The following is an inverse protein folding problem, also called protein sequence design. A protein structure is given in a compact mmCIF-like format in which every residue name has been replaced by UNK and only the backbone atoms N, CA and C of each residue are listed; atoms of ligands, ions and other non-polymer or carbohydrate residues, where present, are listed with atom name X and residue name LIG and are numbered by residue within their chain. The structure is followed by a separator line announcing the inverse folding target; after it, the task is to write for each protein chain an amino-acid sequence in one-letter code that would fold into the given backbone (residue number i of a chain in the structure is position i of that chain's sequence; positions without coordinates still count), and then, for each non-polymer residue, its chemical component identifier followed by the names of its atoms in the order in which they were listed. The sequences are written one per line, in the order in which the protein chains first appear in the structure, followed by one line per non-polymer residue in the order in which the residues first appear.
data_IF_892819160448
#
_entry.id   IF_892819160448
#
_cell.length_a   1.000
_cell.length_b   1.000
_cell.length_c   1.000
_cell.angle_alpha   90.00
_cell.angle_beta   90.00
_cell.angle_gamma   90.00
#
_symmetry.space_group_name_H-M   'P 1'
#
loop_
_entity.id
_entity.type
_entity.pdbx_description
1 polymer ?
#
# COMPACT_ATOMS: atom_id res chain seq x y z
N UNK A 1 12.19 17.95 -21.27
CA UNK A 1 10.77 18.05 -21.69
C UNK A 1 9.86 17.07 -20.14
N UNK A 2 10.59 16.53 -19.38
CA UNK A 2 9.93 16.01 -18.15
C UNK A 2 9.47 16.96 -17.37
N UNK A 3 10.54 17.78 -17.15
CA UNK A 3 10.11 18.77 -15.98
C UNK A 3 8.50 19.82 -16.23
N UNK A 4 8.69 20.24 -17.47
CA UNK A 4 7.61 20.94 -17.47
C UNK A 4 6.17 20.19 -17.74
N UNK A 5 6.17 18.95 -17.88
CA UNK A 5 4.93 18.33 -17.86
C UNK A 5 4.71 18.02 -16.63
N UNK A 6 5.58 17.45 -15.63
CA UNK A 6 5.90 17.20 -14.04
C UNK A 6 5.31 18.62 -13.61
N UNK A 7 5.38 19.88 -14.20
CA UNK A 7 5.24 21.10 -13.42
C UNK A 7 3.64 21.33 -13.80
N UNK A 8 3.06 21.38 -15.04
CA UNK A 8 1.68 21.30 -15.45
C UNK A 8 0.71 20.53 -15.01
N UNK A 9 1.36 19.16 -14.85
CA UNK A 9 0.72 18.09 -13.75
C UNK A 9 0.68 18.85 -12.43
N UNK A 10 1.78 19.22 -11.79
CA UNK A 10 1.10 19.55 -10.22
C UNK A 10 0.20 20.84 -10.20
N UNK A 11 0.70 21.97 -11.13
CA UNK A 11 -0.36 23.32 -11.20
C UNK A 11 -1.90 22.07 -11.24
N UNK A 12 -1.63 21.54 -12.57
CA UNK A 12 -3.59 21.05 -12.68
C UNK A 12 -3.87 20.13 -11.38
N UNK A 13 -3.15 19.68 -10.59
CA UNK A 13 -3.24 18.41 -9.23
C UNK A 13 -3.94 19.02 -8.22
N UNK A 14 -3.53 20.69 -8.52
CA UNK A 14 -3.59 21.52 -6.86
C UNK A 14 -4.75 21.46 -6.03
N UNK A 15 -5.16 20.91 -5.11
CA UNK A 15 -6.19 20.82 -4.26
C UNK A 15 -6.85 19.59 -4.66
N UNK A 16 -6.46 18.57 -5.45
CA UNK A 16 -6.90 17.49 -5.39
C UNK A 16 -6.08 16.55 -4.37
N UNK A 17 -6.79 15.03 -3.34
CA UNK A 17 -6.14 14.56 -2.37
C UNK A 17 -5.00 14.00 -3.03
N UNK A 18 -5.08 13.23 -4.37
CA UNK A 18 -3.53 12.32 -4.83
C UNK A 18 -2.25 13.06 -4.86
N UNK A 19 -2.42 14.69 -4.58
CA UNK A 19 -1.28 14.98 -4.35
C UNK A 19 -0.36 14.71 -3.45
N UNK A 20 -1.32 14.22 -2.55
CA UNK A 20 -0.61 13.59 -1.01
C UNK A 20 0.47 12.26 -1.47
N UNK A 21 0.22 11.81 -2.93
CA UNK A 21 0.77 10.92 -3.61
C UNK A 21 2.43 11.17 -3.68
N UNK A 22 2.24 12.33 -4.22
CA UNK A 22 3.39 13.25 -5.33
C UNK A 22 4.10 13.23 -3.87
N UNK A 23 3.28 13.76 -2.72
CA UNK A 23 4.77 14.41 -1.77
C UNK A 23 5.38 13.44 -0.92
N UNK A 24 4.38 12.08 -0.92
CA UNK A 24 5.03 10.58 -0.57
C UNK A 24 6.01 9.98 -1.39
N UNK A 25 5.83 10.04 -2.52
CA UNK A 25 6.92 9.18 -3.71
C UNK A 25 7.74 9.79 -3.62
N UNK A 26 7.93 11.51 -3.38
CA UNK A 26 9.10 12.31 -3.58
C UNK A 26 9.89 12.72 -1.66
N UNK A 27 8.80 11.93 -0.97
CA UNK A 27 9.82 11.98 0.19
C UNK A 27 10.38 10.54 0.21
N UNK A 28 9.76 8.88 -0.07
CA UNK A 28 10.54 8.06 -0.11
C UNK A 28 11.47 8.02 -1.26
N UNK A 29 12.00 8.71 -2.46
CA UNK A 29 12.82 8.83 -3.48
C UNK A 29 13.98 9.59 -2.51
N UNK A 30 13.96 10.49 -2.13
CA UNK A 30 14.79 11.30 -0.94
C UNK A 30 15.45 10.39 0.06
N UNK A 31 14.66 9.58 0.82
CA UNK A 31 14.97 8.46 1.59
C UNK A 31 16.14 7.26 1.13
N UNK A 32 15.33 6.81 -0.14
CA UNK A 32 16.31 6.21 -1.17
C UNK A 32 17.84 6.58 -1.34
N UNK A 33 17.74 7.85 -1.63
CA UNK A 33 19.09 8.39 -2.33
C UNK A 33 20.08 8.79 -1.30
N UNK A 34 18.94 8.80 -0.27
CA UNK A 34 19.96 9.13 1.53
C UNK A 34 20.32 7.57 2.28
N UNK A 35 19.90 6.33 1.66
CA UNK A 35 20.42 5.21 1.63
C UNK A 35 19.75 5.23 3.35
N UNK A 36 18.48 5.93 3.92
CA UNK A 36 17.69 5.40 5.35
C UNK A 36 16.21 4.67 4.94
N UNK A 37 17.01 3.48 5.04
CA UNK A 37 15.93 2.52 4.98
C UNK A 37 15.25 2.36 5.73
N UNK A 38 15.51 2.57 7.17
CA UNK A 38 14.60 2.51 8.24
C UNK A 38 13.42 3.63 8.18
N UNK A 39 13.77 4.85 7.59
CA UNK A 39 12.77 5.66 7.59
C UNK A 39 11.72 5.68 6.05
N UNK A 40 12.24 4.83 5.70
CA UNK A 40 11.56 4.37 3.87
C UNK A 40 10.10 3.46 4.37
N UNK A 41 9.13 3.67 3.90
CA UNK A 41 7.89 3.19 3.87
C UNK A 41 7.73 1.93 2.37
N UNK A 42 9.17 1.55 1.85
CA UNK A 42 9.28 1.05 0.97
C UNK A 42 9.31 -0.96 1.27
N UNK A 43 7.88 -1.61 0.51
CA UNK A 43 7.39 -2.78 0.83
C UNK A 43 8.28 -3.72 0.07
N UNK A 44 8.68 -3.27 -0.87
CA UNK A 44 8.96 -4.30 -2.08
C UNK A 44 8.68 -3.89 -3.37
N UNK A 45 9.11 -5.23 -4.24
CA UNK A 45 8.77 -4.96 -5.87
C UNK A 45 7.53 -6.50 -6.16
N UNK A 46 7.22 -6.01 -7.54
CA UNK A 46 5.84 -6.65 -7.68
C UNK A 46 6.39 -8.14 -8.82
N UNK A 47 6.20 -9.00 -8.73
CA UNK A 47 6.85 -10.33 -9.00
C UNK A 47 6.07 -10.79 -10.00
N UNK A 48 4.44 -11.02 -9.74
CA UNK A 48 3.33 -11.34 -10.78
C UNK A 48 2.55 -10.31 -10.43
N UNK A 49 1.99 -9.60 -11.61
CA UNK A 49 0.75 -8.84 -11.52
C UNK A 49 -0.49 -9.42 -12.57
N UNK A 50 -1.78 -9.42 -11.73
CA UNK A 50 -2.92 -9.99 -12.96
C UNK A 50 -3.80 -8.63 -12.78
N UNK A 51 -5.33 -8.93 -13.01
CA UNK A 51 -6.24 -7.78 -12.65
C UNK A 51 -6.70 -7.80 -10.83
N UNK A 52 -6.94 -9.37 -10.83
CA UNK A 52 -7.33 -9.48 -9.30
C UNK A 52 -6.53 -9.71 -8.61
N UNK A 53 -5.38 -10.23 -8.84
CA UNK A 53 -4.54 -10.54 -7.73
C UNK A 53 -3.05 -10.08 -7.89
N UNK A 54 -2.12 -10.19 -7.18
CA UNK A 54 -0.75 -9.42 -6.79
C UNK A 54 0.31 -10.74 -6.15
N UNK A 55 1.89 -10.90 -6.89
CA UNK A 55 2.45 -11.41 -5.92
C UNK A 55 3.25 -10.37 -5.55
N UNK A 56 3.70 -9.84 -4.72
CA UNK A 56 4.79 -9.02 -3.91
C UNK A 56 6.29 -9.73 -3.52
N UNK A 57 7.37 -9.71 -3.90
CA UNK A 57 8.30 -9.64 -2.92
C UNK A 57 8.89 -8.97 -2.03
N UNK A 58 9.40 -9.20 -1.26
CA UNK A 58 9.45 -8.54 0.14
C UNK A 58 10.84 -9.05 0.96
N UNK A 59 11.49 -8.23 1.71
CA UNK A 59 12.54 -8.47 2.56
C UNK A 59 11.80 -8.52 4.44
N UNK A 60 12.60 -9.22 5.02
CA UNK A 60 12.71 -8.87 6.12
C UNK A 60 13.18 -7.41 7.34
N UNK A 61 14.32 -6.79 6.52
CA UNK A 61 14.34 -5.24 7.03
C UNK A 61 13.64 -4.37 6.25
N UNK A 62 13.27 -4.70 5.08
CA UNK A 62 11.51 -4.14 4.61
C UNK A 62 10.65 -4.06 5.58
N UNK A 63 10.17 -4.95 5.71
CA UNK A 63 8.81 -5.24 6.96
C UNK A 63 9.18 -5.01 8.32
N UNK A 64 10.49 -4.33 8.73
CA UNK A 64 10.93 -4.09 10.17
C UNK A 64 10.50 -2.43 9.80
N UNK A 65 11.29 -2.30 8.80
CA UNK A 65 11.22 -0.48 8.49
C UNK A 65 9.75 0.30 8.68
N UNK A 66 8.46 -0.62 7.89
CA UNK A 66 6.89 -0.62 7.65
C UNK A 66 6.46 -0.85 9.17
N UNK A 67 7.19 -1.30 10.25
CA UNK A 67 6.11 -1.82 11.39
C UNK A 67 5.83 -3.13 11.05
N UNK A 68 5.56 -4.02 10.00
CA UNK A 68 4.91 -5.27 9.94
C UNK A 68 4.35 -5.01 8.77
N UNK A 69 3.49 -6.25 8.24
CA UNK A 69 2.84 -6.42 7.30
C UNK A 69 1.70 -7.68 7.40
N UNK A 70 0.83 -7.42 8.68
CA UNK A 70 -0.23 -8.31 8.44
C UNK A 70 -0.93 -8.23 7.31
N UNK A 71 -2.13 -9.59 7.61
CA UNK A 71 -2.59 -10.22 6.51
C UNK A 71 -3.99 -8.92 7.10
N UNK A 72 -4.18 -8.51 5.57
CA UNK A 72 -5.61 -7.45 5.79
C UNK A 72 -4.82 -6.35 5.70
N UNK A 73 -4.02 -5.73 5.82
CA UNK A 73 -3.20 -4.59 5.89
C UNK A 73 -3.42 -3.97 4.08
N UNK A 74 -3.50 -2.64 3.90
CA UNK A 74 -3.26 -2.46 2.50
C UNK A 74 -2.31 -1.85 2.05
N UNK A 75 -1.77 -2.04 0.61
CA UNK A 75 -0.63 -1.73 0.35
C UNK A 75 -0.97 -1.06 -0.98
N UNK A 76 -0.25 0.35 -1.51
CA UNK A 76 -0.02 1.12 -3.08
C UNK A 76 0.87 0.73 -3.91
N UNK A 77 0.66 0.18 -4.82
CA UNK A 77 1.72 0.04 -5.87
C UNK A 77 1.19 1.16 -6.75
N UNK A 78 2.52 2.15 -6.75
CA UNK A 78 3.21 2.74 -7.93
C UNK A 78 3.64 2.15 -8.80
N UNK A 79 3.80 3.11 -10.33
CA UNK A 79 4.63 2.75 -11.70
C UNK A 79 5.70 3.78 -10.89
N UNK A 80 7.27 3.08 -11.36
CA UNK A 80 8.54 3.93 -11.05
C UNK A 80 8.73 4.56 -11.99
N UNK A 81 8.05 4.69 -13.00
CA UNK A 81 8.08 5.86 -14.07
C UNK A 81 6.51 6.06 -14.36
N UNK A 82 6.10 6.86 -14.22
CA UNK A 82 4.41 7.67 -14.16
C UNK A 82 4.80 8.11 -15.86
N UNK A 83 5.98 8.57 -16.11
CA UNK A 83 6.19 9.41 -17.58
C UNK A 83 4.97 10.70 -17.57
N UNK A 84 4.02 10.81 -18.60
CA UNK A 84 2.86 11.71 -18.70
C UNK A 84 1.51 11.46 -18.19
N UNK A 85 1.72 9.98 -17.49
CA UNK A 85 0.22 9.26 -16.55
C UNK A 85 -0.23 10.54 -15.53
N UNK A 86 -1.06 10.95 -15.57
CA UNK A 86 -1.92 11.62 -14.11
C UNK A 86 -1.17 10.68 -13.22
N UNK A 87 -1.50 11.24 -11.82
CA UNK A 87 -0.66 10.77 -10.49
C UNK A 87 -1.64 9.55 -10.83
N UNK A 88 -1.62 8.60 -10.33
CA UNK A 88 -2.44 7.21 -10.26
C UNK A 88 -1.61 6.30 -9.32
N UNK A 89 -2.55 5.10 -7.84
CA UNK A 89 -1.92 4.33 -7.67
C UNK A 89 -2.92 3.17 -7.67
N UNK A 90 -2.17 1.92 -7.57
CA UNK A 90 -3.40 0.87 -7.08
C UNK A 90 -3.55 0.20 -6.28
N UNK A 91 -4.33 0.07 -5.47
CA UNK A 91 -4.78 0.06 -4.33
C UNK A 91 -4.58 -1.97 -3.66
N UNK A 92 -3.51 -2.24 -3.00
CA UNK A 92 -3.71 -3.49 -2.79
C UNK A 92 -3.95 -4.29 -1.33
N UNK A 93 -4.25 -5.50 -1.33
CA UNK A 93 -5.19 -5.89 0.45
C UNK A 93 -3.80 -6.67 0.62
N UNK A 94 -3.11 -7.19 1.37
CA UNK A 94 -2.54 -8.68 1.89
C UNK A 94 -3.72 -9.42 2.23
N UNK A 95 -3.54 -10.61 1.52
CA UNK A 95 -4.41 -11.75 1.95
C UNK A 95 -3.30 -12.89 2.32
N UNK A 96 -1.87 -13.06 2.58
CA UNK A 96 -1.38 -14.38 2.87
C UNK A 96 0.18 -14.06 2.33
N UNK A 97 0.86 -15.04 2.52
CA UNK A 97 2.35 -15.30 2.39
C UNK A 97 2.16 -16.32 1.36
N UNK A 98 3.33 -16.17 0.28
CA UNK A 98 3.38 -16.76 -1.20
C UNK A 98 4.34 -17.62 -1.07
N UNK A 99 4.82 -18.40 -1.73
CA UNK A 99 5.80 -19.54 -1.71
C UNK A 99 6.83 -18.59 -2.63
N UNK A 100 8.32 -18.37 -2.67
CA UNK A 100 9.05 -18.06 -3.48
C UNK A 100 9.51 -19.48 -4.09
N UNK A 101 10.21 -19.08 -5.38
CA UNK A 101 10.64 -20.58 -6.17
C UNK A 101 11.02 -20.96 -5.95
N UNK A 102 12.25 -20.56 -4.14
CA UNK A 102 13.45 -20.86 -3.85
C UNK A 102 12.78 -21.29 -2.26
N UNK A 103 11.76 -21.35 -2.03
CA UNK A 103 11.04 -22.21 -0.90
C UNK A 103 11.58 -23.37 -0.57
N UNK A 104 11.66 -23.97 -1.19
CA UNK A 104 11.87 -25.81 -0.99
C UNK A 104 13.59 -25.33 -0.55
N UNK A 105 14.36 -24.54 -1.22
CA UNK A 105 15.80 -24.77 -1.32
C UNK A 105 16.13 -24.42 0.21
N UNK A 106 15.65 -22.90 0.64
CA UNK A 106 15.31 -22.27 1.81
C UNK A 106 15.03 -23.06 3.03
N UNK A 107 14.07 -23.86 3.08
CA UNK A 107 13.58 -24.35 4.35
C UNK A 107 14.52 -25.71 3.98
N UNK A 108 15.13 -26.54 3.23
CA UNK A 108 15.77 -27.58 3.45
C UNK A 108 17.39 -26.59 4.40
N UNK A 109 17.86 -26.04 3.55
CA UNK A 109 19.12 -24.87 4.26
C UNK A 109 18.78 -24.82 5.80
N UNK A 110 17.37 -24.07 6.23
CA UNK A 110 17.41 -24.00 7.52
C UNK A 110 17.14 -25.18 8.38
N UNK A 111 16.66 -25.97 7.88
CA UNK A 111 16.76 -27.27 8.66
C UNK A 111 18.12 -27.87 8.96
N UNK A 112 19.10 -27.85 7.91
CA UNK A 112 20.05 -28.50 7.61
C UNK A 112 21.39 -27.26 9.15
N UNK A 113 20.93 -25.79 9.31
CA UNK A 113 21.43 -25.02 9.50
C UNK A 113 21.18 -25.06 11.41
N UNK A 114 19.37 -25.54 11.64
CA UNK A 114 18.96 -25.94 12.86
C UNK A 114 19.84 -27.29 13.94
N UNK A 115 19.99 -28.26 12.83
CA UNK A 115 20.51 -29.09 12.90
C UNK A 115 22.43 -29.17 13.79
N UNK A 116 22.61 -28.54 12.98
CA UNK A 116 23.82 -28.27 13.07
C UNK A 116 24.40 -26.68 14.38
N UNK A 117 23.46 -26.33 14.80
CA UNK A 117 22.88 -25.57 16.16
C UNK A 117 23.28 -24.10 15.72
N UNK A 118 22.87 -23.52 14.27
CA UNK A 118 22.22 -22.11 13.89
C UNK A 118 24.18 -21.53 13.93
N UNK A 119 24.67 -21.59 13.44
CA UNK A 119 26.58 -21.25 13.18
C UNK A 119 26.21 -19.49 12.69
N UNK A 120 27.06 -18.79 12.81
CA UNK A 120 27.09 -17.38 12.32
C UNK A 120 26.88 -17.39 10.93
N UNK A 121 25.99 -16.58 10.25
CA UNK A 121 26.23 -17.02 8.75
C UNK A 121 26.45 -15.49 8.55
N UNK A 122 27.35 -15.60 7.27
CA UNK A 122 27.70 -14.47 6.79
C UNK A 122 26.09 -13.17 6.40
N UNK A 123 26.43 -11.82 5.99
CA UNK A 123 25.51 -10.91 5.82
C UNK A 123 24.98 -10.97 4.53
N UNK A 124 25.87 -11.99 3.67
CA UNK A 124 25.19 -11.92 2.23
C UNK A 124 24.46 -13.05 2.16
N UNK A 125 24.43 -13.98 2.77
CA UNK A 125 23.60 -15.37 2.95
C UNK A 125 22.40 -15.12 4.44
N UNK A 126 22.46 -14.10 5.08
CA UNK A 126 21.49 -13.95 5.82
C UNK A 126 20.61 -12.99 4.48
N UNK A 127 20.94 -12.26 4.27
CA UNK A 127 19.83 -11.12 3.52
C UNK A 127 19.60 -12.04 2.06
N UNK A 128 20.37 -12.92 1.46
CA UNK A 128 19.18 -13.93 0.46
C UNK A 128 18.20 -15.03 1.16
N UNK A 129 18.39 -15.41 2.55
CA UNK A 129 17.67 -16.26 3.38
C UNK A 129 16.13 -15.62 3.73
N UNK A 130 16.29 -14.00 3.74
CA UNK A 130 15.37 -13.10 4.59
C UNK A 130 14.22 -12.54 3.49
N UNK A 131 14.47 -12.95 1.95
CA UNK A 131 13.76 -12.86 1.05
C UNK A 131 12.44 -13.45 1.11
N UNK A 132 10.99 -12.61 1.03
CA UNK A 132 9.93 -13.64 0.79
C UNK A 132 8.90 -13.12 -0.35
N UNK A 133 7.70 -13.45 0.10
CA UNK A 133 6.53 -13.30 -0.73
C UNK A 133 5.42 -13.14 -0.22
N UNK A 134 4.52 -12.01 -0.75
CA UNK A 134 2.64 -12.16 -0.24
C UNK A 134 2.33 -12.16 -1.37
N UNK A 135 1.12 -13.05 -1.15
CA UNK A 135 -0.34 -12.63 -2.29
C UNK A 135 -1.13 -11.63 -1.74
N UNK A 136 -1.42 -10.55 -2.42
CA UNK A 136 -2.01 -9.36 -2.53
C UNK A 136 -3.25 -9.48 -3.67
N UNK A 137 -4.37 -9.51 -2.86
CA UNK A 137 -5.92 -8.88 -3.94
C UNK A 137 -5.43 -7.14 -4.17
N UNK A 138 -5.64 -7.11 -5.73
CA UNK A 138 -6.02 -5.96 -6.55
C UNK A 138 -6.97 -5.54 -6.30
N UNK A 139 -7.44 -4.25 -5.26
CA UNK A 139 -9.04 -3.55 -5.11
C UNK A 139 -9.12 -2.86 -6.17
N UNK A 140 -8.30 -1.96 -6.75
CA UNK A 140 -8.54 -0.95 -8.13
C UNK A 140 -7.53 0.11 -7.62
N UNK A 141 -7.77 0.89 -8.34
CA UNK A 141 -7.19 2.00 -9.17
C UNK A 141 -7.52 3.62 -8.61
N UNK A 142 -6.96 4.12 -7.94
CA UNK A 142 -7.07 5.45 -7.93
C UNK A 142 -6.56 6.37 -8.43
N UNK A 143 -6.93 7.19 -9.32
CA UNK A 143 -5.96 8.66 -10.10
C UNK A 143 -7.22 9.85 -10.15
N UNK A 144 -6.45 10.80 -10.88
CA UNK A 144 -6.75 12.30 -10.77
C UNK A 144 -7.84 11.98 -12.01
N UNK A 145 -9.19 12.41 -12.32
CA UNK A 145 -10.02 12.32 -13.29
C UNK A 145 -9.22 13.04 -14.29
N UNK A 146 -8.72 12.25 -15.73
CA UNK A 146 -8.53 13.11 -16.88
C UNK A 146 -9.04 14.98 -17.32
N UNK A 147 -11.00 14.82 -17.11
CA UNK A 147 -11.75 15.74 -17.78
C UNK A 147 -11.43 16.94 -16.51
N UNK A 148 -11.07 16.62 -14.92
CA UNK A 148 -11.30 17.59 -13.72
C UNK A 148 -9.95 17.31 -12.94
N UNK A 149 -8.69 17.39 -13.41
CA UNK A 149 -7.89 16.76 -12.44
C UNK A 149 -7.74 17.71 -10.90
N UNK A 150 -8.68 17.75 -10.38
CA UNK A 150 -8.92 18.43 -9.21
C UNK A 150 -9.47 17.50 -8.36
N UNK A 151 -10.73 16.29 -9.27
CA UNK A 151 -11.65 15.40 -8.57
C UNK A 151 -10.29 13.97 -8.58
N UNK A 152 -10.20 13.45 -7.40
CA UNK A 152 -9.98 11.91 -7.09
C UNK A 152 -11.12 11.05 -7.90
N UNK A 153 -10.94 10.12 -8.16
CA UNK A 153 -11.53 9.17 -8.66
C UNK A 153 -10.87 7.87 -8.55
N UNK A 154 -11.65 6.81 -8.05
CA UNK A 154 -11.79 5.47 -7.83
C UNK A 154 -12.75 4.78 -8.85
N UNK A 155 -11.59 3.83 -9.50
CA UNK A 155 -11.97 2.49 -10.63
C UNK A 155 -11.54 0.91 -9.70
N UNK A 156 -12.78 0.63 -9.78
CA UNK A 156 -12.53 -1.17 -9.21
C UNK A 156 -11.62 -1.82 -10.26
N UNK A 157 -11.90 -1.45 -11.91
CA UNK A 157 -10.83 -2.22 -12.77
C UNK A 157 -9.76 -1.65 -12.75
N UNK A 158 -8.80 -2.39 -13.01
CA UNK A 158 -7.23 -2.00 -13.15
C UNK A 158 -6.91 -1.68 -15.05
N UNK A 159 -6.84 -0.60 -15.34
CA UNK A 159 -6.96 -0.24 -16.43
C UNK A 159 -5.81 -0.66 -18.08
N UNK A 160 -4.82 -0.85 -17.00
CA UNK A 160 -3.16 -1.37 -18.06
C UNK A 160 -2.14 -2.08 -16.62
N UNK A 161 -2.15 -2.98 -16.55
CA UNK A 161 -1.36 -3.96 -15.94
C UNK A 161 -0.11 -4.04 -17.04
N UNK A 162 0.86 -3.48 -16.61
CA UNK A 162 2.04 -3.11 -17.51
C UNK A 162 3.28 -4.37 -16.58
N UNK A 163 4.18 -4.64 -17.27
CA UNK A 163 5.32 -5.90 -16.92
C UNK A 163 5.63 -5.29 -15.31
N UNK A 164 5.43 -6.44 -14.40
CA UNK A 164 5.46 -6.22 -12.91
C UNK A 164 6.55 -5.71 -12.44
N UNK A 165 7.96 -6.06 -13.10
CA UNK A 165 9.08 -5.05 -12.60
C UNK A 165 9.13 -3.86 -12.43
N UNK A 166 8.25 -3.09 -13.10
CA UNK A 166 7.86 -1.61 -13.46
C UNK A 166 7.12 -0.90 -11.98
N UNK A 167 6.78 -1.67 -10.72
CA UNK A 167 6.08 -1.22 -10.29
C UNK A 167 6.59 -1.40 -8.76
N UNK A 168 6.81 0.06 -7.77
CA UNK A 168 6.95 -0.48 -6.76
C UNK A 168 6.36 -0.65 -5.68
N UNK A 169 6.01 -1.17 -4.57
CA UNK A 169 4.97 -1.39 -3.39
C UNK A 169 5.69 -0.83 -2.08
N UNK A 170 4.60 -0.04 -1.58
CA UNK A 170 4.53 1.13 -0.34
C UNK A 170 3.74 0.74 0.84
N UNK A 171 3.83 0.66 1.82
CA UNK A 171 3.20 1.06 3.05
C UNK A 171 2.74 2.34 2.75
N UNK A 172 1.20 2.46 2.88
CA UNK A 172 0.36 4.17 2.96
C UNK A 172 0.58 4.86 4.39
N UNK A 173 1.13 5.79 3.71
CA UNK A 173 1.00 6.88 5.18
C UNK A 173 -0.07 7.04 5.54
N UNK A 174 -0.01 7.88 6.45
CA UNK A 174 -1.73 8.25 7.39
C UNK A 174 -2.22 9.60 6.28
N UNK A 175 -1.74 9.93 5.39
CA UNK A 175 -2.42 11.04 5.02
C UNK A 175 -3.21 10.35 3.20
N UNK A 176 -2.22 9.32 2.59
CA UNK A 176 -2.58 8.00 1.60
C UNK A 176 -3.78 7.41 2.58
N UNK A 177 -3.67 7.15 3.78
CA UNK A 177 -4.99 5.68 4.59
C UNK A 177 -6.22 7.18 4.40
N UNK A 178 -6.07 7.67 4.97
CA UNK A 178 -7.35 9.06 4.95
C UNK A 178 -7.63 8.94 3.29
N UNK A 179 -7.23 9.15 2.52
CA UNK A 179 -7.80 9.32 1.04
C UNK A 179 -8.01 7.70 0.74
N UNK A 180 -7.52 6.91 1.21
CA UNK A 180 -7.73 5.40 0.90
C UNK A 180 -9.38 5.49 1.28
N UNK A 181 -9.42 5.95 2.57
CA UNK A 181 -10.91 5.56 3.60
C UNK A 181 -11.78 6.70 3.26
N UNK A 182 -11.56 7.86 3.20
CA UNK A 182 -12.28 9.07 3.15
C UNK A 182 -12.33 9.45 1.80
N UNK A 183 -11.35 9.42 0.70
CA UNK A 183 -11.36 9.96 -0.30
C UNK A 183 -12.45 10.10 -1.26
N UNK A 184 -13.22 9.24 -1.08
CA UNK A 184 -14.72 9.05 -2.73
C UNK A 184 -16.01 9.65 -1.29
N UNK A 185 -15.88 9.59 -0.13
CA UNK A 185 -17.05 10.48 0.91
C UNK A 185 -16.97 11.52 0.47
N UNK A 186 -18.41 12.18 -0.26
CA UNK A 186 -19.00 13.31 -0.50
C UNK A 186 -19.16 14.42 0.44
N UNK A 187 -18.24 15.55 0.58
CA UNK A 187 -18.31 16.39 1.77
C UNK A 187 -19.37 17.34 2.21
N UNK A 188 -20.54 16.93 1.72
CA UNK A 188 -22.05 17.25 2.54
C UNK A 188 -22.30 16.91 3.58
N UNK A 189 -22.81 17.28 4.63
CA UNK A 189 -22.96 16.14 6.02
C UNK A 189 -22.41 14.88 6.17
N UNK A 190 -21.16 15.18 6.02
CA UNK A 190 -20.23 14.21 6.64
C UNK A 190 -20.20 13.75 8.46
N UNK A 191 -20.10 12.75 8.91
CA UNK A 191 -20.10 12.11 10.29
C UNK A 191 -19.10 11.20 10.48
N UNK A 192 -18.40 11.19 11.86
CA UNK A 192 -17.79 10.00 11.59
C UNK A 192 -18.42 8.92 12.47
N UNK A 193 -17.67 7.78 12.06
CA UNK A 193 -18.66 6.70 12.73
C UNK A 193 -17.12 5.90 13.18
N UNK A 194 -16.24 6.50 13.43
CA UNK A 194 -15.17 5.53 13.92
C UNK A 194 -13.67 5.88 13.69
N UNK A 195 -12.90 4.95 14.13
CA UNK A 195 -11.20 5.22 13.32
C UNK A 195 -11.05 3.87 12.92
N UNK A 196 -9.95 3.87 12.06
CA UNK A 196 -9.70 3.03 11.07
C UNK A 196 -8.98 1.80 11.81
N UNK A 197 -8.94 1.11 12.21
CA UNK A 197 -8.10 -0.02 12.84
C UNK A 197 -7.19 -0.89 11.63
N UNK A 198 -6.40 -0.73 11.37
CA UNK A 198 -5.51 -1.49 10.57
C UNK A 198 -5.12 -2.85 11.13
N UNK A 199 -5.41 -3.37 11.96
CA UNK A 199 -4.97 -4.95 12.82
C UNK A 199 -5.70 -5.20 13.82
N UNK A 200 -6.49 -6.53 13.51
CA UNK A 200 -6.64 -6.84 14.94
C UNK A 200 -5.98 -7.45 15.99
N UNK A 201 -4.54 -7.25 15.23
CA UNK A 201 -3.44 -7.50 16.65
C UNK A 201 -3.27 -6.53 17.15
N UNK A 202 -3.56 -6.17 18.12
CA UNK A 202 -2.72 -4.94 19.39
C UNK A 202 -1.31 -5.02 19.70
N UNK A 203 -0.69 -6.04 19.51
CA UNK A 203 1.27 -6.71 19.86
C UNK A 203 1.93 -5.60 19.91
N UNK A 204 1.90 -4.77 18.54
CA UNK A 204 2.99 -3.56 18.03
C UNK A 204 2.43 -2.46 17.99
N UNK A 205 1.19 -2.22 18.82
CA UNK A 205 0.54 -1.21 18.78
C UNK A 205 1.12 -0.43 19.99
N UNK A 206 2.38 0.04 20.01
CA UNK A 206 3.05 0.66 21.09
C UNK A 206 2.60 2.82 20.70
N UNK A 207 1.13 2.68 20.59
CA UNK A 207 0.93 4.40 21.10
C UNK A 207 0.73 5.01 19.83
N UNK A 208 1.42 4.33 18.53
CA UNK A 208 1.61 4.68 17.37
C UNK A 208 1.03 4.36 16.21
N UNK A 209 -0.84 3.89 16.75
CA UNK A 209 -1.75 3.54 16.21
C UNK A 209 -2.06 4.70 15.11
N UNK A 210 -2.30 4.45 13.87
CA UNK A 210 -3.06 5.39 12.95
C UNK A 210 -4.27 5.81 13.46
N UNK A 211 -4.37 6.67 14.13
CA UNK A 211 -6.12 7.51 14.78
C UNK A 211 -6.68 7.64 13.02
N UNK A 212 -6.97 6.99 12.30
CA UNK A 212 -7.68 7.97 11.12
C UNK A 212 -8.95 8.17 11.12
N UNK A 213 -9.66 9.23 11.41
CA UNK A 213 -11.55 8.79 11.67
C UNK A 213 -11.87 8.39 9.80
N UNK A 214 -13.06 7.51 10.23
CA UNK A 214 -13.73 6.96 8.94
C UNK A 214 -15.14 8.03 9.08
N UNK A 215 -15.25 8.60 8.17
CA UNK A 215 -16.40 9.54 8.11
C UNK A 215 -17.37 8.56 6.85
N UNK A 216 -18.52 9.02 6.89
CA UNK A 216 -19.79 8.46 6.44
C UNK A 216 -20.57 10.09 5.62
N UNK A 217 -21.19 10.12 4.36
CA UNK A 217 -22.25 10.98 4.08
C UNK A 217 -23.60 10.74 4.54
N UNK A 218 -24.13 11.49 5.25
CA UNK A 218 -25.38 11.26 5.84
C UNK A 218 -26.34 11.61 4.87
N UNK A 219 -26.35 12.25 3.52
CA UNK A 219 -26.96 12.41 2.27
C UNK A 219 -26.98 10.96 1.56
N UNK A 220 -26.34 10.06 1.83
CA UNK A 220 -25.89 8.72 0.97
C UNK A 220 -27.04 7.97 1.88
N UNK A 221 -26.82 7.93 3.18
CA UNK A 221 -27.89 7.16 4.44
C UNK A 221 -29.48 7.42 3.91
N UNK A 222 -29.17 8.82 3.76
CA UNK A 222 -30.91 9.26 3.49
C UNK A 222 -31.19 8.87 2.15
N UNK A 223 -30.35 9.23 0.68
CA UNK A 223 -30.93 8.72 -0.38
C UNK A 223 -30.62 7.51 -0.89
N UNK A 224 -29.52 6.48 -0.35
CA UNK A 224 -29.35 4.99 -0.75
C UNK A 224 -30.03 4.51 0.25
N UNK A 225 -30.41 2.92 -0.08
CA UNK A 225 -30.97 2.05 0.81
C UNK A 225 -30.18 1.25 1.30
N UNK A 226 -29.71 1.97 2.87
CA UNK A 226 -28.72 1.41 3.79
C UNK A 226 -29.45 0.45 4.69
N UNK A 227 -28.38 -0.59 4.68
CA UNK A 227 -28.92 -2.24 5.06
C UNK A 227 -27.70 -2.25 6.42
N UNK A 228 -27.89 -2.61 7.63
CA UNK A 228 -26.72 -2.56 8.91
C UNK A 228 -27.41 -4.29 9.34
N UNK A 229 -26.12 -5.07 9.17
CA UNK A 229 -26.31 -6.24 9.98
C UNK A 229 -25.05 -6.76 10.51
N UNK A 230 -25.42 -7.00 12.03
CA UNK A 230 -24.38 -7.66 13.29
C UNK A 230 -25.53 -8.38 13.86
N UNK A 231 -24.45 -9.51 14.89
CA UNK A 231 -25.38 -10.32 15.32
C UNK A 231 -25.54 -9.15 17.04
N UNK A 232 -26.99 -9.90 17.35
CA UNK A 232 -27.63 -9.34 18.49
C UNK A 232 -26.38 -8.68 19.98
N UNK A 233 -26.42 -7.60 20.23
CA UNK A 233 -25.38 -7.09 21.18
C UNK A 233 -24.17 -6.78 20.78
N UNK A 234 -23.59 -6.62 19.32
CA UNK A 234 -22.14 -6.52 19.18
C UNK A 234 -22.42 -4.43 18.25
N UNK A 235 -23.22 -4.01 18.36
CA UNK A 235 -23.28 -3.09 18.29
C UNK A 235 -23.10 -1.42 19.15
#
# INVERSE_FOLDING_TARGET
MSKLNTLVNTAATQGNPIDALRAFLEREEQNEQARRTQDMRFVGYVLELGYDTAKIITSDPYKLAVGGIPRGSFLIMTPVNAGKTPPHFTLLRVTGVSPTPLSNQVQQTYFELHKKSMPELDVWTQSELQWGALDCDVLGMFYANPKSMQKLEFSGDVNNVVSAHRYKVFAPDDAILSLIINGMVKPEQRSTIGSLRTMECGLFSDGAGTNIPVEISMRDFKGCRTAMFGKTRLG
#
